data_IF_841765252334
#
_entry.id   IF_841765252334
#
_cell.length_a   1.000
_cell.length_b   1.000
_cell.length_c   1.000
_cell.angle_alpha   90.00
_cell.angle_beta   90.00
_cell.angle_gamma   90.00
#
_symmetry.space_group_name_H-M   'P 1'
#
loop_
_entity.id
_entity.type
_entity.pdbx_description
1 polymer ?
#
# COMPACT_ATOMS: atom_id res chain seq x y z
N UNK A 1 -4.57 -7.29 4.01
CA UNK A 1 -3.99 -8.03 5.12
C UNK A 1 -3.70 -8.96 4.65
N UNK A 2 -3.49 -9.94 3.95
CA UNK A 2 -3.31 -11.39 3.30
C UNK A 2 -2.33 -10.79 2.11
N UNK A 3 -2.00 -10.00 1.57
CA UNK A 3 -1.37 -9.61 0.40
C UNK A 3 0.00 -9.88 0.56
N UNK A 4 0.97 -10.07 -0.13
CA UNK A 4 1.89 -10.53 -0.07
C UNK A 4 2.79 -9.89 0.14
N UNK A 5 3.03 -8.07 -0.18
CA UNK A 5 3.33 -7.36 -0.36
C UNK A 5 3.59 -7.04 1.30
N UNK A 6 1.68 -6.77 1.97
CA UNK A 6 1.86 -6.04 3.32
C UNK A 6 2.28 -7.69 4.16
N UNK A 7 1.75 -8.52 4.09
CA UNK A 7 2.89 -9.58 4.81
C UNK A 7 4.54 -9.54 5.31
N UNK A 8 4.77 -9.05 3.86
CA UNK A 8 6.62 -8.75 4.10
C UNK A 8 6.46 -7.68 5.13
N UNK A 9 5.99 -6.39 4.56
CA UNK A 9 6.22 -5.27 5.34
C UNK A 9 5.72 -5.68 7.06
N UNK A 10 4.67 -6.24 7.71
CA UNK A 10 4.72 -6.81 9.15
C UNK A 10 5.52 -7.30 9.27
N UNK A 11 5.80 -8.28 8.68
CA UNK A 11 7.38 -9.23 8.79
C UNK A 11 8.37 -8.13 9.51
N UNK A 12 8.53 -7.59 8.40
CA UNK A 12 9.99 -6.85 9.24
C UNK A 12 9.74 -5.61 9.71
N UNK A 13 8.62 -5.09 10.41
CA UNK A 13 8.32 -4.36 11.22
C UNK A 13 8.25 -5.20 12.36
N UNK A 14 7.42 -6.44 12.73
CA UNK A 14 7.26 -7.16 13.90
C UNK A 14 8.61 -7.68 14.76
N UNK A 15 9.75 -7.92 13.55
CA UNK A 15 10.76 -8.22 13.83
C UNK A 15 12.05 -6.98 14.02
N UNK A 16 11.82 -6.15 13.59
CA UNK A 16 12.24 -4.83 14.49
C UNK A 16 13.66 -4.86 13.07
N UNK A 17 13.80 -5.21 11.95
CA UNK A 17 14.80 -5.70 10.73
C UNK A 17 14.91 -4.17 10.46
N UNK A 18 13.64 -2.85 10.52
CA UNK A 18 14.43 -1.40 9.90
C UNK A 18 14.59 -0.34 11.65
N UNK A 19 14.26 -1.31 13.07
CA UNK A 19 14.54 -0.73 14.33
C UNK A 19 13.05 0.21 13.91
N UNK A 20 13.29 0.96 15.17
CA UNK A 20 11.69 1.95 15.23
C UNK A 20 11.38 2.40 13.60
N UNK A 21 10.30 2.46 13.29
CA UNK A 21 9.87 3.01 11.84
C UNK A 21 9.34 4.43 12.27
N UNK A 22 9.86 5.40 11.64
CA UNK A 22 9.62 6.72 11.49
C UNK A 22 9.05 7.35 10.33
N UNK A 23 8.82 6.58 9.52
CA UNK A 23 8.01 7.24 8.14
C UNK A 23 7.94 5.42 7.35
N UNK A 24 6.56 6.11 6.79
CA UNK A 24 5.76 4.96 6.39
C UNK A 24 4.89 5.32 5.38
N UNK A 25 4.78 5.24 4.01
CA UNK A 25 3.99 5.86 2.74
C UNK A 25 3.50 3.77 2.34
N UNK A 26 2.03 4.01 2.23
CA UNK A 26 1.72 3.14 1.18
C UNK A 26 0.92 4.02 0.06
N UNK A 27 0.77 3.82 -1.00
CA UNK A 27 0.56 3.72 -2.49
C UNK A 27 -0.59 2.55 -2.99
N UNK A 28 -1.88 3.49 -3.22
CA UNK A 28 -2.42 2.61 -4.22
C UNK A 28 -2.39 3.63 -5.49
N UNK A 29 -1.74 4.13 -6.60
CA UNK A 29 -1.66 4.53 -7.80
C UNK A 29 -2.21 4.08 -8.82
N UNK A 30 -2.88 4.79 -9.78
CA UNK A 30 -3.07 3.74 -10.73
C UNK A 30 -2.78 5.12 -12.08
N UNK A 31 -3.35 5.16 -13.39
CA UNK A 31 -2.96 5.38 -14.25
C UNK A 31 -5.01 4.96 -15.36
N UNK A 32 -5.65 6.12 -14.85
CA UNK A 32 -7.12 5.96 -15.17
C UNK A 32 -7.48 7.55 -15.58
N UNK A 33 -7.00 7.96 -16.50
CA UNK A 33 -7.38 9.11 -16.60
C UNK A 33 -9.29 9.60 -16.94
N UNK A 34 -9.48 8.46 -17.79
CA UNK A 34 -11.04 8.14 -17.99
C UNK A 34 -11.90 8.01 -17.11
N UNK A 35 -13.26 8.92 -16.91
CA UNK A 35 -14.21 8.53 -15.88
C UNK A 35 -15.23 7.99 -16.58
N UNK A 36 -15.59 6.35 -15.69
CA UNK A 36 -16.04 5.68 -16.35
C UNK A 36 -17.70 5.52 -15.37
N UNK A 37 -18.89 4.76 -16.69
CA UNK A 37 -20.31 5.07 -15.94
C UNK A 37 -19.92 3.47 -15.75
N UNK A 38 -20.02 4.28 -13.68
CA UNK A 38 -20.53 3.05 -12.78
C UNK A 38 -20.45 3.50 -11.45
N UNK A 39 -21.11 2.59 -10.88
CA UNK A 39 -22.03 3.28 -9.19
C UNK A 39 -20.38 4.11 -8.33
N UNK A 40 -19.45 3.35 -8.72
CA UNK A 40 -17.99 3.59 -7.89
C UNK A 40 -17.35 5.13 -8.21
N UNK A 41 -17.85 5.83 -9.76
CA UNK A 41 -17.43 6.85 -10.08
C UNK A 41 -18.66 7.98 -10.03
N UNK A 42 -19.68 7.94 -9.78
CA UNK A 42 -21.14 8.65 -9.43
C UNK A 42 -20.96 9.65 -7.92
N UNK A 43 -21.58 10.09 -7.98
CA UNK A 43 -21.64 11.02 -6.45
C UNK A 43 -23.04 10.21 -5.61
N UNK A 44 -22.74 8.86 -5.33
CA UNK A 44 -23.29 8.37 -4.92
C UNK A 44 -22.73 8.25 -3.38
N UNK A 45 -23.07 8.15 -1.64
CA UNK A 45 -22.70 7.92 -0.73
C UNK A 45 -22.06 6.28 -0.54
N UNK A 46 -20.66 6.69 -0.28
CA UNK A 46 -19.29 5.26 -0.25
C UNK A 46 -18.62 5.20 -1.72
N UNK A 47 -19.30 6.34 -3.00
CA UNK A 47 -18.32 6.17 -3.64
C UNK A 47 -16.85 6.72 -3.79
N UNK A 48 -16.38 6.83 -4.93
CA UNK A 48 -14.94 6.97 -4.96
C UNK A 48 -13.82 6.52 -4.25
N UNK A 49 -12.58 6.44 -4.38
CA UNK A 49 -11.03 5.55 -4.34
C UNK A 49 -10.95 5.79 -2.79
N UNK A 50 -11.37 6.59 -2.20
CA UNK A 50 -11.26 7.13 -0.80
C UNK A 50 -11.89 5.89 -0.35
N UNK A 51 -13.34 5.76 -0.02
CA UNK A 51 -13.94 4.46 0.41
C UNK A 51 -13.61 3.02 -0.53
N UNK A 52 -12.95 3.36 -1.62
CA UNK A 52 -12.71 1.75 -2.15
C UNK A 52 -11.48 1.48 -1.72
N UNK A 53 -10.43 2.23 -1.67
CA UNK A 53 -8.69 2.14 -1.83
C UNK A 53 -8.33 2.88 -0.42
N UNK A 54 -9.02 3.60 0.10
CA UNK A 54 -8.69 4.57 1.25
C UNK A 54 -8.40 3.29 2.57
N UNK A 55 -10.06 2.81 2.49
CA UNK A 55 -10.34 1.77 3.81
C UNK A 55 -9.12 0.69 3.83
N UNK A 56 -8.38 0.03 2.47
CA UNK A 56 -7.89 -0.83 2.86
C UNK A 56 -6.30 -0.28 3.21
N UNK A 57 -5.87 0.88 3.04
CA UNK A 57 -4.35 1.90 3.25
C UNK A 57 -4.64 1.78 4.92
N UNK A 58 -5.73 2.66 5.48
CA UNK A 58 -5.99 2.36 6.16
C UNK A 58 -6.14 1.71 7.27
N UNK A 59 -6.62 0.47 7.11
CA UNK A 59 -6.93 -0.79 7.87
C UNK A 59 -5.28 -1.19 8.11
N UNK A 60 -4.64 -1.05 7.06
CA UNK A 60 -3.07 -1.92 7.00
C UNK A 60 -2.62 -0.94 8.00
N UNK A 61 -2.60 0.02 7.97
CA UNK A 61 -1.57 0.92 8.75
C UNK A 61 -2.22 0.98 10.10
N UNK A 62 -3.33 0.84 10.13
CA UNK A 62 -3.90 0.28 11.95
C UNK A 62 -3.64 -0.94 12.31
N UNK A 63 -3.64 -1.97 11.91
CA UNK A 63 -2.90 -3.24 12.03
C UNK A 63 -1.33 -2.91 12.54
N UNK A 64 -0.27 -2.26 11.81
CA UNK A 64 0.74 -2.09 11.56
C UNK A 64 1.05 -0.52 12.92
N UNK A 65 0.47 -0.16 12.96
CA UNK A 65 0.68 1.14 14.20
C UNK A 65 0.01 1.20 15.23
N UNK A 66 -1.27 0.90 15.08
CA UNK A 66 -2.36 1.52 16.30
C UNK A 66 -3.00 2.93 15.42
N UNK A 67 -3.68 3.57 16.75
CA UNK A 67 -4.38 4.62 16.51
C UNK A 67 -3.72 5.49 16.44
N UNK A 68 -3.38 6.31 15.63
CA UNK A 68 -2.55 8.04 15.19
C UNK A 68 -3.35 8.99 16.14
N UNK A 69 -2.73 10.21 16.91
CA UNK A 69 -2.64 10.81 17.59
C UNK A 69 -3.70 11.99 16.67
N UNK A 70 -3.32 12.47 15.28
CA UNK A 70 -4.14 13.17 14.80
C UNK A 70 -4.32 12.35 12.97
N UNK A 71 -5.24 12.61 12.34
CA UNK A 71 -5.40 12.51 10.79
C UNK A 71 -5.68 13.94 10.17
N UNK A 72 -5.22 14.06 9.06
CA UNK A 72 -5.09 14.74 8.09
C UNK A 72 -5.02 14.42 6.75
N UNK A 73 -6.82 14.76 6.31
CA UNK A 73 -6.92 14.07 4.29
C UNK A 73 -7.36 15.06 3.14
N UNK A 74 -6.39 15.25 2.77
CA UNK A 74 -6.94 16.00 1.50
C UNK A 74 -7.27 15.09 0.31
N UNK A 75 -8.85 15.26 -0.24
CA UNK A 75 -9.71 14.41 -0.59
C UNK A 75 -10.45 15.33 -1.65
N UNK A 76 -9.83 15.14 -3.24
CA UNK A 76 -10.35 15.84 -4.65
C UNK A 76 -10.42 14.99 -5.39
N UNK A 77 -11.82 15.91 -6.67
CA UNK A 77 -12.01 15.37 -7.75
C UNK A 77 -11.04 16.09 -8.56
N UNK A 78 -9.94 15.43 -9.57
CA UNK A 78 -9.09 16.16 -10.03
C UNK A 78 -9.43 15.46 -11.58
N UNK A 79 -10.66 14.45 -11.91
CA UNK A 79 -10.87 13.95 -13.39
C UNK A 79 -11.53 15.48 -14.10
N UNK A 80 -11.46 16.15 -15.11
CA UNK A 80 -12.89 16.61 -15.60
C UNK A 80 -14.01 15.69 -15.75
N UNK A 81 -15.36 16.17 -15.53
CA UNK A 81 -16.60 15.74 -15.26
C UNK A 81 -16.66 14.87 -14.39
N UNK A 82 -16.01 14.39 -13.19
CA UNK A 82 -15.75 13.25 -12.52
C UNK A 82 -16.74 13.86 -11.37
N UNK A 83 -17.18 12.90 -10.62
CA UNK A 83 -18.35 13.47 -9.55
C UNK A 83 -18.09 12.09 -7.92
N UNK A 84 -17.04 11.50 -7.75
CA UNK A 84 -16.13 10.94 -6.93
C UNK A 84 -14.68 11.15 -6.71
N UNK A 85 -14.49 10.99 -5.51
CA UNK A 85 -13.27 11.28 -5.36
C UNK A 85 -12.41 10.38 -5.92
N UNK A 86 -11.12 10.90 -6.54
CA UNK A 86 -10.43 10.40 -7.17
C UNK A 86 -8.81 11.02 -7.20
N UNK A 87 -8.48 11.39 -6.38
CA UNK A 87 -7.51 11.79 -5.59
C UNK A 87 -7.38 11.80 -4.03
N UNK A 88 -6.88 10.84 -3.21
CA UNK A 88 -6.53 11.48 -1.77
C UNK A 88 -5.19 11.24 -1.33
N UNK A 89 -4.78 12.15 -0.04
CA UNK A 89 -3.69 12.40 0.76
C UNK A 89 -3.86 12.15 1.97
N UNK A 90 -3.62 11.21 3.03
CA UNK A 90 -3.58 11.02 4.24
C UNK A 90 -2.42 11.22 4.76
N UNK A 91 -2.50 11.98 6.08
CA UNK A 91 -1.17 11.79 6.72
C UNK A 91 -1.95 11.51 8.39
N UNK A 92 -1.43 10.29 8.79
CA UNK A 92 -1.38 10.03 9.95
C UNK A 92 -0.26 10.16 10.95
N UNK A 93 -0.98 11.12 12.06
CA UNK A 93 0.21 11.71 13.00
C UNK A 93 0.80 10.92 14.16
N UNK A 94 1.41 10.21 14.35
CA UNK A 94 2.37 9.53 16.04
C UNK A 94 3.17 10.65 16.70
N UNK A 95 3.80 10.03 17.68
CA UNK A 95 4.80 11.41 18.31
C UNK A 95 6.25 11.02 17.61
N UNK A 96 6.74 9.83 16.99
CA UNK A 96 7.58 10.03 16.20
C UNK A 96 7.36 9.31 14.84
N UNK A 97 6.33 9.10 14.27
CA UNK A 97 6.14 8.54 13.15
C UNK A 97 5.37 9.27 12.18
N UNK A 98 5.50 9.79 11.45
CA UNK A 98 4.53 9.73 9.50
C UNK A 98 3.84 8.87 8.90
N UNK A 99 2.87 8.66 8.98
CA UNK A 99 2.26 7.65 8.04
C UNK A 99 1.33 8.14 6.93
N UNK A 100 1.46 8.11 5.62
CA UNK A 100 1.08 8.69 4.35
C UNK A 100 0.34 7.62 3.92
N UNK A 101 -1.09 7.86 3.51
CA UNK A 101 -1.75 7.02 2.57
C UNK A 101 -2.31 7.93 1.29
N UNK A 102 -2.22 7.04 0.40
CA UNK A 102 -2.05 8.07 -0.87
C UNK A 102 -2.28 7.24 -2.03
N UNK A 103 -3.66 7.82 -2.92
CA UNK A 103 -3.91 7.22 -4.62
C UNK A 103 -4.51 8.20 -5.22
N UNK A 104 -3.88 8.31 -6.17
CA UNK A 104 -4.63 8.68 -7.56
C UNK A 104 -4.50 8.18 -8.68
N UNK A 105 -5.13 8.36 -9.85
CA UNK A 105 -5.45 8.05 -11.06
C UNK A 105 -4.70 8.27 -12.45
N UNK A 106 -4.00 9.07 -11.77
CA UNK A 106 -2.91 10.10 -12.95
C UNK A 106 -1.64 9.15 -12.91
N UNK A 107 -1.02 8.43 -12.13
CA UNK A 107 0.22 7.39 -12.00
C UNK A 107 0.23 7.33 -13.33
N UNK A 108 1.22 7.88 -14.14
CA UNK A 108 1.51 7.51 -15.47
C UNK A 108 2.50 6.47 -15.32
N UNK A 109 3.76 6.84 -14.66
CA UNK A 109 4.97 5.88 -14.12
C UNK A 109 4.17 5.31 -12.57
N UNK A 110 5.19 3.75 -12.96
CA UNK A 110 5.02 3.42 -11.28
C UNK A 110 5.67 4.09 -10.13
N UNK A 111 4.17 4.02 -9.29
CA UNK A 111 4.86 4.45 -7.59
C UNK A 111 5.44 3.54 -7.01
N UNK A 112 6.15 3.56 -5.99
CA UNK A 112 6.45 2.70 -5.26
C UNK A 112 5.06 2.34 -4.21
N UNK A 113 4.55 0.88 -3.97
CA UNK A 113 3.62 0.36 -3.50
C UNK A 113 3.82 0.88 -1.91
N UNK A 114 5.06 0.76 -1.50
CA UNK A 114 5.37 0.67 0.40
C UNK A 114 6.78 1.65 -0.21
N UNK A 115 7.00 2.54 0.87
CA UNK A 115 8.38 2.61 1.56
C UNK A 115 8.28 3.45 3.40
N UNK A 116 9.01 2.31 3.64
CA UNK A 116 9.22 2.08 4.94
C UNK A 116 10.57 2.53 5.14
N UNK A 117 10.88 3.49 6.07
CA UNK A 117 12.23 3.93 6.29
C UNK A 117 11.79 3.73 8.55
N UNK A 118 13.13 3.28 8.98
CA UNK A 118 13.18 3.30 10.20
C UNK A 118 14.52 3.58 10.87
N UNK A 119 14.92 3.80 11.69
CA UNK A 119 16.10 4.18 12.20
C UNK A 119 17.49 2.88 11.99
N UNK A 120 17.43 1.96 11.55
CA UNK A 120 18.67 0.89 10.84
C UNK A 120 18.23 1.01 9.88
N UNK A 121 17.20 1.61 9.00
CA UNK A 121 17.16 0.96 7.22
C UNK A 121 15.91 1.22 7.02
N UNK A 122 15.77 1.17 5.14
CA UNK A 122 15.10 1.02 4.59
C UNK A 122 14.39 0.32 3.94
N UNK A 123 12.90 0.08 3.33
CA UNK A 123 12.38 -0.88 2.80
C UNK A 123 12.03 -0.01 1.67
N UNK A 124 11.92 -0.85 0.13
CA UNK A 124 10.58 0.05 -0.60
C UNK A 124 10.12 -1.45 -1.52
N UNK A 125 8.83 -1.62 -2.07
CA UNK A 125 8.84 -2.13 -2.77
C UNK A 125 7.74 -1.47 -3.89
N UNK A 126 7.77 -2.60 -4.86
CA UNK A 126 7.10 -1.88 -5.80
C UNK A 126 5.95 -2.64 -6.62
N UNK A 127 5.08 -2.63 -7.14
CA UNK A 127 3.71 -3.63 -7.42
C UNK A 127 3.30 -4.17 -6.34
N UNK A 128 1.86 -4.33 -7.03
CA UNK A 128 0.43 -5.67 -6.23
C UNK A 128 0.86 -6.39 -5.93
N UNK A 129 -0.01 -6.76 -4.56
CA UNK A 129 -0.05 -8.10 -4.62
C UNK A 129 -0.51 -9.09 -6.43
N UNK A 130 -0.13 -9.66 -6.56
CA UNK A 130 -0.81 -11.07 -7.34
C UNK A 130 -1.89 -11.45 -7.61
N UNK A 131 -2.75 -11.96 -6.30
CA UNK A 131 -4.01 -12.70 -5.80
C UNK A 131 -5.32 -12.38 -6.48
N UNK A 132 -5.44 -10.64 -6.54
CA UNK A 132 -6.38 -10.35 -7.06
C UNK A 132 -6.72 -10.52 -8.54
N UNK A 133 -5.28 -10.29 -9.44
CA UNK A 133 -5.78 -10.29 -10.35
C UNK A 133 -5.80 -11.96 -11.33
N UNK A 134 -4.72 -12.61 -10.30
CA UNK A 134 -5.58 -14.57 -10.68
C UNK A 134 -6.88 -14.49 -10.35
N UNK A 135 -7.35 -14.14 -9.16
CA UNK A 135 -9.04 -14.36 -9.33
C UNK A 135 -9.67 -13.62 -10.47
N UNK A 136 -9.32 -12.39 -11.10
CA UNK A 136 -10.38 -11.94 -11.72
C UNK A 136 -9.93 -12.72 -13.53
N UNK A 137 -8.57 -13.52 -13.07
CA UNK A 137 -8.26 -14.10 -14.59
C UNK A 137 -9.29 -15.53 -14.61
N UNK A 138 -9.80 -15.79 -13.60
CA UNK A 138 -11.10 -16.89 -13.51
C UNK A 138 -10.24 -18.28 -12.44
N UNK A 139 -8.67 -17.96 -11.74
CA UNK A 139 -7.88 -18.98 -11.65
C UNK A 139 -8.88 -19.70 -9.81
N UNK A 140 -8.74 -20.60 -9.61
CA UNK A 140 -9.25 -21.94 -8.75
C UNK A 140 -8.23 -21.96 -7.47
N UNK A 141 -8.60 -21.30 -6.05
CA UNK A 141 -7.96 -21.68 -5.02
C UNK A 141 -8.43 -23.36 -4.61
N UNK A 142 -7.00 -24.04 -3.78
CA UNK A 142 -5.50 -23.91 -3.54
C UNK A 142 -4.84 -24.08 -5.25
N UNK A 143 -3.90 -22.94 -4.98
CA UNK A 143 -3.06 -23.13 -6.15
C UNK A 143 -1.47 -23.65 -5.67
N UNK A 144 -0.95 -24.22 -5.98
CA UNK A 144 0.66 -24.65 -5.31
C UNK A 144 1.99 -23.23 -5.34
N UNK A 145 1.62 -22.24 -6.07
CA UNK A 145 2.12 -20.86 -6.41
C UNK A 145 1.07 -19.73 -6.04
N UNK A 146 0.04 -19.94 -5.10
CA UNK A 146 -0.84 -18.83 -4.89
C UNK A 146 -0.05 -17.85 -3.88
N UNK A 147 -0.19 -16.64 -4.43
CA UNK A 147 0.30 -15.37 -3.44
C UNK A 147 1.35 -15.19 -3.92
N UNK A 148 2.50 -16.32 -4.66
CA UNK A 148 3.57 -15.46 -5.12
C UNK A 148 4.09 -14.89 -6.09
N UNK A 149 4.40 -13.85 -5.39
CA UNK A 149 4.93 -12.15 -5.87
C UNK A 149 6.33 -12.53 -6.89
N UNK A 150 6.94 -12.08 -7.86
CA UNK A 150 7.29 -12.46 -8.44
C UNK A 150 8.43 -10.92 -8.19
N UNK A 151 8.12 -10.00 -7.67
CA UNK A 151 8.88 -8.94 -7.35
C UNK A 151 8.96 -8.90 -6.09
N UNK A 152 10.05 -8.91 -5.56
CA UNK A 152 11.11 -8.71 -4.33
C UNK A 152 11.12 -7.46 -4.22
N UNK A 153 10.55 -7.14 -3.03
CA UNK A 153 10.87 -5.68 -2.71
C UNK A 153 12.76 -5.12 -2.28
N UNK A 154 13.39 -4.02 -2.06
CA UNK A 154 14.73 -3.92 -1.21
C UNK A 154 14.84 -3.60 -0.35
N UNK A 155 15.58 -3.86 0.30
CA UNK A 155 16.23 -3.71 1.61
C UNK A 155 17.29 -2.93 2.30
N UNK A 156 17.64 -1.90 2.64
CA UNK A 156 18.53 -1.14 2.86
C UNK A 156 19.28 -0.85 4.39
N UNK A 157 20.10 -1.62 5.17
CA UNK A 157 20.40 -1.53 6.30
C UNK A 157 21.74 -0.91 6.48
N UNK A 158 21.42 0.20 7.35
CA UNK A 158 23.08 1.03 8.14
C UNK A 158 23.30 -0.03 9.05
N UNK A 159 24.67 0.15 9.05
CA UNK A 159 24.94 -0.43 10.07
C UNK A 159 27.04 0.00 10.04
N UNK A 160 26.87 0.39 11.28
CA UNK A 160 28.50 2.07 11.67
C UNK A 160 28.29 2.56 10.35
N UNK A 161 27.13 3.63 9.55
CA UNK A 161 27.07 4.45 8.91
C UNK A 161 27.44 3.59 6.93
N UNK A 162 27.92 2.26 7.27
CA UNK A 162 28.13 1.76 5.86
C UNK A 162 26.45 0.85 5.72
N UNK A 163 26.57 1.32 4.55
CA UNK A 163 24.91 0.80 3.71
C UNK A 163 25.21 -0.43 2.91
N UNK A 164 24.39 -1.73 3.31
CA UNK A 164 24.30 -2.27 2.69
C UNK A 164 22.58 -2.92 1.81
N UNK A 165 22.67 -2.98 0.89
CA UNK A 165 21.44 -3.00 -0.06
C UNK A 165 21.10 -4.36 -0.69
N UNK A 166 20.31 -4.65 -0.28
CA UNK A 166 19.66 -6.45 -1.39
C UNK A 166 18.07 -6.35 -1.31
N UNK A 167 17.87 -7.33 -2.30
CA UNK A 167 16.56 -7.83 -2.49
C UNK A 167 16.15 -8.97 -1.26
N UNK A 168 15.30 -8.23 -1.18
CA UNK A 168 14.18 -9.32 -0.44
C UNK A 168 12.71 -9.95 -0.63
N UNK A 169 13.08 -11.36 -0.72
CA UNK A 169 12.01 -11.92 -1.25
C UNK A 169 10.39 -11.88 -0.36
N UNK A 170 9.76 -11.68 -1.37
CA UNK A 170 8.33 -11.33 -0.87
C UNK A 170 8.00 -12.37 -0.42
N UNK A 171 7.37 -12.09 0.75
CA UNK A 171 6.46 -13.24 1.16
C UNK A 171 5.40 -13.43 0.38
N UNK A 172 4.78 -15.17 0.06
CA UNK A 172 3.39 -15.45 -0.62
C UNK A 172 2.50 -14.45 0.13
N UNK A 173 1.34 -14.43 -0.29
CA UNK A 173 -0.23 -13.59 0.07
C UNK A 173 -0.23 -15.12 0.31
N UNK A 174 -2.22 -15.06 1.33
CA UNK A 174 -2.58 -15.95 1.54
C UNK A 174 -4.37 -15.41 1.79
N UNK A 175 -4.99 -15.31 0.37
CA UNK A 175 -6.05 -15.08 0.86
C UNK A 175 -6.66 -16.15 1.25
N UNK A 176 -6.52 -17.45 1.46
CA UNK A 176 -7.33 -18.51 1.78
C UNK A 176 -7.65 -18.69 2.78
N UNK A 177 -6.35 -17.93 3.95
CA UNK A 177 -6.73 -17.86 5.35
C UNK A 177 -7.88 -16.48 5.91
N UNK A 178 -8.35 -15.81 4.75
CA UNK A 178 -9.28 -14.69 5.00
C UNK A 178 -10.86 -15.65 5.58
#
# INVERSE_FOLDING_TARGET
RWDSDFLTVKTLIDEGALGDIVYFESHYDRYKPQVQQRWRESDAPGSGIWFDLGSHLLDQALQLFGLPETLQADLAVLRPGGKAVDYFNAVLTYPRRRVILHSTVYAVAETARFIVQGEKGSYIKFGLDPQEDRLKAGERLPQPDWGFDKRDGVITLSNDGVLAEKSLLTIPGNYPAY
#
